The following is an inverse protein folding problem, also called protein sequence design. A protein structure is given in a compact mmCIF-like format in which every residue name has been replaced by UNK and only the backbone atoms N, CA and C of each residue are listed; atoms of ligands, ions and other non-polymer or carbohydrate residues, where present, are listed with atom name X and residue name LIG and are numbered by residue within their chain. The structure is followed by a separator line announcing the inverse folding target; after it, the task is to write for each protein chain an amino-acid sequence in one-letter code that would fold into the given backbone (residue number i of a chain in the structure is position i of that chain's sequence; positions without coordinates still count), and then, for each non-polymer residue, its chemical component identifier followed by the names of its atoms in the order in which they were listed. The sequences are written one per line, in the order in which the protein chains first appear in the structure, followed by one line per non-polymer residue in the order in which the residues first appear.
data_IF_401576714884
#
_entry.id   IF_401576714884
#
_cell.length_a   1.000
_cell.length_b   1.000
_cell.length_c   1.000
_cell.angle_alpha   90.00
_cell.angle_beta   90.00
_cell.angle_gamma   90.00
#
_symmetry.space_group_name_H-M   'P 1'
#
loop_
_entity.id
_entity.type
_entity.pdbx_description
1 polymer ?
#
# COMPACT_ATOMS: atom_id res chain seq x y z
N UNK A 1 -0.81 -32.82 -1.44
CA UNK A 1 0.57 -31.44 -1.00
C UNK A 1 0.08 -30.14 -1.36
N UNK A 2 0.03 -29.55 -1.45
CA UNK A 2 -0.75 -28.00 -2.06
C UNK A 2 1.25 -27.54 -2.11
N UNK A 3 1.54 -27.51 -3.54
CA UNK A 3 2.77 -26.63 -3.62
C UNK A 3 2.89 -25.52 -3.49
N UNK A 4 3.70 -24.96 -2.15
CA UNK A 4 4.09 -23.82 -1.50
C UNK A 4 4.85 -22.64 -3.03
N UNK A 5 4.36 -21.68 -2.98
CA UNK A 5 4.66 -20.74 -4.13
C UNK A 5 6.19 -19.98 -3.81
N UNK A 6 7.19 -20.14 -4.37
CA UNK A 6 8.50 -19.65 -3.92
C UNK A 6 8.07 -18.64 -4.39
N UNK A 7 8.58 -17.50 -3.49
CA UNK A 7 8.79 -15.44 -3.70
C UNK A 7 9.90 -15.92 -4.66
N UNK A 8 11.28 -16.33 -4.27
CA UNK A 8 12.62 -15.89 -4.97
C UNK A 8 12.54 -17.47 -6.75
N UNK A 9 11.96 -16.46 -7.45
CA UNK A 9 11.99 -17.12 -8.69
C UNK A 9 11.87 -16.15 -9.68
N UNK A 10 12.54 -16.05 -10.76
CA UNK A 10 12.53 -15.29 -11.91
C UNK A 10 11.39 -15.37 -12.94
N UNK A 11 10.34 -14.36 -12.90
CA UNK A 11 9.33 -14.11 -13.60
C UNK A 11 8.94 -13.26 -14.72
N UNK A 12 8.41 -13.60 -15.91
CA UNK A 12 7.81 -12.80 -16.96
C UNK A 12 6.67 -12.13 -16.42
N UNK A 13 6.18 -11.17 -17.08
CA UNK A 13 4.99 -9.81 -16.71
C UNK A 13 4.06 -10.82 -15.98
N UNK A 14 3.63 -11.99 -16.92
CA UNK A 14 2.93 -12.78 -17.14
C UNK A 14 2.37 -13.84 -15.61
N UNK A 15 3.61 -14.00 -15.14
CA UNK A 15 3.94 -14.95 -14.46
C UNK A 15 3.78 -14.06 -12.68
N UNK A 16 4.15 -13.01 -13.10
CA UNK A 16 4.30 -12.14 -11.97
C UNK A 16 2.81 -11.84 -11.49
N UNK A 17 2.06 -11.49 -12.25
CA UNK A 17 0.68 -11.34 -12.06
C UNK A 17 -0.45 -12.06 -11.43
N UNK A 18 0.01 -13.61 -12.06
CA UNK A 18 -0.66 -14.84 -12.10
C UNK A 18 -0.14 -15.21 -10.27
N UNK A 19 0.81 -15.00 -10.59
CA UNK A 19 1.90 -15.25 -9.37
C UNK A 19 1.56 -14.78 -8.08
N UNK A 20 0.66 -13.26 -8.03
CA UNK A 20 0.31 -12.20 -6.95
C UNK A 20 -0.85 -12.52 -6.90
N UNK A 21 -1.68 -13.10 -7.73
CA UNK A 21 -3.47 -13.46 -7.31
C UNK A 21 -3.01 -14.89 -6.72
N UNK A 22 -2.51 -15.71 -7.00
CA UNK A 22 -2.47 -16.91 -6.66
C UNK A 22 -1.69 -17.05 -4.98
N UNK A 23 -0.58 -16.11 -4.85
CA UNK A 23 -0.82 -16.17 -3.46
C UNK A 23 -1.50 -15.53 -2.48
N UNK A 24 -2.73 -14.20 -3.38
CA UNK A 24 -3.24 -13.71 -2.29
C UNK A 24 -4.36 -14.91 -2.21
N UNK A 25 -4.96 -15.08 -3.34
CA UNK A 25 -5.19 -16.51 -3.05
C UNK A 25 -5.53 -17.59 -1.80
N UNK A 26 -4.07 -17.84 -1.85
CA UNK A 26 -3.49 -18.81 -0.96
C UNK A 26 -3.63 -18.71 0.64
N UNK A 27 -3.01 -16.98 1.20
CA UNK A 27 -2.96 -16.46 1.83
C UNK A 27 -4.04 -15.24 2.25
N UNK A 28 -5.02 -15.49 1.65
CA UNK A 28 -5.83 -14.77 1.99
C UNK A 28 -6.71 -14.23 3.25
N UNK A 29 -6.96 -15.41 4.33
CA UNK A 29 -7.41 -14.79 5.44
C UNK A 29 -5.91 -14.82 6.05
N UNK A 30 -4.88 -15.06 6.51
CA UNK A 30 -3.72 -14.90 7.02
C UNK A 30 -3.42 -12.97 6.79
N UNK A 31 -3.72 -12.70 5.14
CA UNK A 31 -3.29 -11.08 5.11
C UNK A 31 -4.66 -10.21 5.21
N UNK A 32 -5.85 -10.59 5.43
CA UNK A 32 -6.91 -9.91 5.63
C UNK A 32 -6.58 -9.76 6.93
N UNK A 33 -6.67 -10.83 8.34
CA UNK A 33 -6.19 -10.83 9.72
C UNK A 33 -5.75 -9.45 9.85
N UNK A 34 -4.44 -9.55 9.19
CA UNK A 34 -3.24 -8.70 9.19
C UNK A 34 -3.37 -7.62 9.11
N UNK A 35 -4.25 -6.99 8.40
CA UNK A 35 -5.01 -5.92 7.80
C UNK A 35 -5.65 -5.63 9.22
N UNK A 36 -6.73 -6.28 9.34
CA UNK A 36 -7.73 -5.96 10.17
C UNK A 36 -7.05 -5.75 11.83
N UNK A 37 -5.53 -6.25 12.00
CA UNK A 37 -5.31 -6.07 13.04
C UNK A 37 -4.50 -4.93 13.07
N UNK A 38 -3.69 -4.51 12.23
CA UNK A 38 -2.71 -3.92 12.40
C UNK A 38 -3.21 -1.98 11.37
N UNK A 39 -4.06 -1.93 10.91
CA UNK A 39 -4.05 -1.04 9.58
C UNK A 39 -5.78 -0.46 10.19
N UNK A 40 -7.21 -1.70 10.21
CA UNK A 40 -8.43 -1.20 10.65
C UNK A 40 -8.28 -0.09 11.75
N UNK A 41 -7.82 -0.77 12.95
CA UNK A 41 -7.98 0.71 14.37
C UNK A 41 -7.39 2.29 13.90
N UNK A 42 -6.61 2.28 12.97
CA UNK A 42 -6.36 4.05 12.57
C UNK A 42 -7.30 4.53 11.26
N UNK A 43 -7.73 3.07 11.32
CA UNK A 43 -9.02 3.81 10.07
C UNK A 43 -10.24 4.33 10.94
N UNK A 44 -10.50 3.52 11.70
CA UNK A 44 -11.37 3.61 12.36
C UNK A 44 -11.54 5.22 13.30
N UNK A 45 -10.51 5.01 13.55
CA UNK A 45 -9.83 6.76 14.62
C UNK A 45 -10.05 7.43 14.01
N UNK A 46 -9.64 6.93 12.65
CA UNK A 46 -9.88 8.24 11.51
C UNK A 46 -11.12 9.06 11.06
N UNK A 47 -11.86 7.97 11.17
CA UNK A 47 -13.49 8.00 10.49
C UNK A 47 -14.24 8.74 11.83
N UNK A 48 -13.65 8.16 13.27
CA UNK A 48 -14.52 8.48 14.22
C UNK A 48 -13.87 10.19 14.48
N UNK A 49 -12.77 10.94 13.98
CA UNK A 49 -12.35 12.02 14.66
C UNK A 49 -12.94 12.55 12.88
N UNK A 50 -12.85 11.66 11.88
CA UNK A 50 -13.86 13.13 11.03
C UNK A 50 -15.11 12.71 11.25
N UNK A 51 -16.30 12.44 11.82
CA UNK A 51 -17.34 12.79 12.51
C UNK A 51 -17.37 14.03 13.15
N UNK A 52 -16.36 14.00 14.03
CA UNK A 52 -16.44 15.02 15.09
C UNK A 52 -15.72 16.37 14.36
N UNK A 53 -14.94 16.48 13.59
CA UNK A 53 -14.47 16.86 11.80
C UNK A 53 -15.46 17.83 11.36
N UNK A 54 -16.36 17.04 10.62
CA UNK A 54 -17.58 17.44 9.51
C UNK A 54 -18.60 17.76 10.20
N UNK A 55 -18.96 17.45 11.62
CA UNK A 55 -19.85 18.41 12.45
C UNK A 55 -19.48 19.89 12.75
N UNK A 56 -18.17 20.37 13.38
CA UNK A 56 -17.40 21.00 13.29
C UNK A 56 -17.28 22.31 11.94
N UNK A 57 -16.88 21.49 10.80
CA UNK A 57 -16.82 22.33 9.47
C UNK A 57 -18.70 23.06 9.45
N UNK A 58 -19.35 21.83 9.19
CA UNK A 58 -20.45 22.58 8.94
C UNK A 58 -21.38 23.09 9.80
N UNK A 59 -20.95 23.12 11.05
CA UNK A 59 -21.20 24.76 12.11
C UNK A 59 -20.26 25.72 11.56
N UNK A 60 -19.06 25.97 11.13
CA UNK A 60 -18.48 26.76 10.78
C UNK A 60 -18.46 27.69 9.58
N UNK A 61 -18.97 26.66 8.64
CA UNK A 61 -19.42 27.18 7.30
C UNK A 61 -21.15 27.72 7.43
N UNK A 62 -22.10 27.25 8.06
CA UNK A 62 -23.61 27.97 8.95
C UNK A 62 -23.73 29.05 9.63
N UNK A 63 -22.74 29.24 10.66
CA UNK A 63 -22.52 30.70 11.22
C UNK A 63 -21.92 31.61 10.36
N UNK A 64 -20.72 31.26 9.99
CA UNK A 64 -19.83 31.93 9.50
C UNK A 64 -19.69 31.96 7.82
N UNK A 65 -21.09 31.85 7.04
CA UNK A 65 -21.23 31.90 5.67
C UNK A 65 -20.61 32.97 4.80
N UNK A 66 -20.42 34.48 5.74
CA UNK A 66 -19.65 35.21 4.46
C UNK A 66 -18.35 35.40 5.35
N UNK A 67 -17.49 34.72 6.51
CA UNK A 67 -16.73 34.78 7.32
C UNK A 67 -15.66 33.71 7.25
N UNK A 68 -16.14 32.37 6.38
CA UNK A 68 -15.48 31.67 6.22
C UNK A 68 -14.24 31.26 6.08
N UNK A 69 -12.80 30.80 6.97
CA UNK A 69 -11.66 31.22 6.65
C UNK A 69 -10.79 29.95 6.23
N UNK A 70 -10.04 29.85 4.82
CA UNK A 70 -9.23 28.35 5.19
C UNK A 70 -8.85 27.95 6.83
N UNK A 71 -8.10 28.85 7.78
CA UNK A 71 -7.88 28.21 9.06
C UNK A 71 -9.20 27.52 9.55
N UNK A 72 -10.44 27.79 9.33
CA UNK A 72 -11.45 27.20 9.60
C UNK A 72 -11.40 25.57 9.98
N UNK A 73 -10.21 25.30 8.65
CA UNK A 73 -10.53 23.91 7.98
C UNK A 73 -9.26 23.45 8.82
N UNK A 74 -8.17 23.82 9.02
CA UNK A 74 -6.71 23.39 9.35
C UNK A 74 -7.12 23.39 10.99
N UNK A 75 -7.72 22.73 12.13
CA UNK A 75 -7.92 22.64 13.15
C UNK A 75 -7.16 21.18 13.78
N UNK A 76 -7.61 20.88 15.05
CA UNK A 76 -6.81 19.63 15.70
C UNK A 76 -6.99 18.18 15.46
N UNK A 77 -8.89 18.25 14.87
CA UNK A 77 -9.27 16.67 14.33
C UNK A 77 -8.48 17.05 13.02
N UNK A 78 -8.17 17.62 12.14
CA UNK A 78 -7.40 17.29 10.52
C UNK A 78 -6.11 17.09 10.80
N UNK A 79 -5.39 17.51 11.64
CA UNK A 79 -3.97 17.01 11.70
C UNK A 79 -4.15 15.48 12.51
N UNK A 80 -5.07 14.94 13.34
CA UNK A 80 -5.25 13.67 14.18
C UNK A 80 -5.60 12.90 13.05
N UNK A 81 -6.78 13.51 12.01
CA UNK A 81 -7.15 12.31 10.67
C UNK A 81 -5.97 11.92 9.65
N UNK A 82 -5.02 13.25 9.45
CA UNK A 82 -4.17 13.09 8.73
C UNK A 82 -2.66 12.11 9.28
N UNK A 83 -2.50 11.97 10.76
CA UNK A 83 -1.75 11.22 11.14
C UNK A 83 -2.09 10.48 11.22
N UNK A 84 -3.47 9.78 11.60
CA UNK A 84 -4.14 8.72 11.57
C UNK A 84 -3.72 7.86 10.26
N UNK A 85 -4.22 8.38 9.07
CA UNK A 85 -3.96 8.17 7.36
C UNK A 85 -2.48 7.89 7.30
N UNK A 86 -1.23 8.72 7.93
CA UNK A 86 0.03 8.22 7.87
C UNK A 86 0.18 7.25 8.13
N UNK A 87 -0.33 7.07 9.50
CA UNK A 87 0.17 5.53 10.12
C UNK A 87 -0.59 4.55 10.12
N UNK A 88 -1.76 4.43 9.09
CA UNK A 88 -2.77 3.35 8.70
C UNK A 88 -1.68 3.13 7.55
N UNK A 89 -1.06 4.10 6.77
CA UNK A 89 -0.27 3.66 5.07
C UNK A 89 0.51 3.24 5.49
N UNK A 90 1.47 3.48 6.84
CA UNK A 90 2.72 3.10 7.57
C UNK A 90 2.57 1.42 7.78
N UNK A 91 1.49 1.45 8.38
CA UNK A 91 1.28 0.20 9.30
C UNK A 91 0.61 -0.69 8.30
N UNK A 92 0.03 -0.42 6.85
CA UNK A 92 -0.37 -1.30 5.88
C UNK A 92 1.47 -1.98 5.33
N UNK A 93 1.75 -1.58 5.29
CA UNK A 93 3.17 -1.47 4.20
C UNK A 93 4.02 -2.59 4.80
N UNK A 94 4.06 -1.79 6.34
CA UNK A 94 5.05 -2.40 7.53
C UNK A 94 4.72 -3.90 7.45
N UNK A 95 3.18 -4.47 8.18
CA UNK A 95 2.55 -5.45 7.86
C UNK A 95 2.36 -6.56 7.05
N UNK A 96 1.79 -5.84 5.73
CA UNK A 96 2.25 -7.18 4.64
C UNK A 96 3.17 -7.39 3.98
N UNK A 97 4.66 -6.22 4.16
CA UNK A 97 5.77 -6.83 3.56
C UNK A 97 6.51 -7.48 4.79
N UNK A 98 6.35 -7.71 5.87
CA UNK A 98 6.68 -8.30 7.31
C UNK A 98 6.31 -10.13 6.70
N UNK A 99 4.60 -9.77 6.31
CA UNK A 99 4.26 -11.18 6.20
C UNK A 99 4.77 -12.09 4.98
N UNK A 100 5.21 -10.94 4.00
CA UNK A 100 5.89 -11.51 2.63
C UNK A 100 7.78 -12.06 2.76
N UNK A 101 8.14 -10.96 3.95
CA UNK A 101 9.69 -11.35 4.42
C UNK A 101 9.43 -12.56 5.40
N UNK A 102 8.63 -12.90 5.93
CA UNK A 102 8.55 -14.29 6.79
C UNK A 102 8.39 -15.40 6.44
N UNK A 103 7.53 -15.36 5.07
CA UNK A 103 6.93 -16.03 3.96
C UNK A 103 8.27 -16.58 3.30
N UNK A 104 9.01 -16.08 3.20
CA UNK A 104 10.58 -15.77 2.16
C UNK A 104 11.53 -16.89 3.23
N UNK A 105 11.50 -16.59 4.57
CA UNK A 105 12.52 -16.71 6.03
C UNK A 105 12.11 -18.56 5.84
N UNK A 106 10.66 -18.34 5.96
CA UNK A 106 10.18 -19.66 6.10
C UNK A 106 9.88 -20.55 4.88
N UNK A 107 10.58 -20.50 4.02
CA UNK A 107 10.51 -21.35 2.67
C UNK A 107 9.04 -21.81 2.01
N UNK A 108 8.12 -20.61 2.81
CA UNK A 108 7.12 -20.94 2.12
C UNK A 108 5.50 -21.41 3.11
N UNK A 109 6.29 -21.38 4.17
CA UNK A 109 5.34 -22.03 5.22
C UNK A 109 4.63 -20.34 6.06
N UNK A 110 3.13 -20.32 5.95
CA UNK A 110 2.64 -19.44 6.61
C UNK A 110 2.97 -18.75 7.85
N UNK A 111 3.45 -17.56 7.91
CA UNK A 111 4.00 -17.13 9.27
C UNK A 111 2.56 -17.37 10.15
N UNK A 112 2.99 -17.57 11.35
CA UNK A 112 1.69 -16.74 12.36
C UNK A 112 1.50 -15.18 12.64
N UNK A 113 0.73 -15.35 13.24
CA UNK A 113 -0.40 -13.58 13.78
C UNK A 113 1.28 -12.74 14.64
N UNK A 114 1.82 -13.78 15.59
CA UNK A 114 2.24 -13.11 16.73
C UNK A 114 3.66 -13.21 15.98
N UNK A 115 4.36 -13.97 14.73
CA UNK A 115 5.25 -13.86 14.10
C UNK A 115 5.57 -12.05 12.94
N UNK A 116 4.65 -11.82 12.53
CA UNK A 116 4.31 -11.06 12.21
C UNK A 116 3.98 -9.23 12.26
N UNK A 117 3.83 -9.93 14.31
CA UNK A 117 3.37 -8.37 14.88
C UNK A 117 4.95 -8.42 15.69
N UNK A 118 5.55 -9.05 15.91
CA UNK A 118 6.86 -9.08 16.77
C UNK A 118 8.08 -8.18 15.64
N UNK A 119 7.38 -8.81 13.87
CA UNK A 119 8.53 -8.06 13.24
C UNK A 119 7.76 -6.62 12.88
N UNK A 120 6.53 -6.55 12.80
CA UNK A 120 5.64 -5.53 12.89
C UNK A 120 6.47 -4.12 13.07
N UNK A 121 5.91 -4.86 15.07
CA UNK A 121 6.45 -3.52 15.51
C UNK A 121 7.56 -3.21 16.08
N UNK A 122 8.88 -3.85 15.50
CA UNK A 122 10.18 -4.07 14.99
C UNK A 122 10.72 -2.38 14.37
N UNK A 123 9.63 -2.80 13.22
CA UNK A 123 9.82 -2.07 11.55
C UNK A 123 8.78 -0.62 11.94
N UNK A 124 7.92 -0.59 11.94
CA UNK A 124 6.62 0.45 11.71
C UNK A 124 6.79 1.93 11.86
N UNK A 125 7.79 2.64 12.85
CA UNK A 125 8.27 3.62 13.28
C UNK A 125 9.32 3.85 12.62
N UNK A 126 10.13 2.83 12.18
CA UNK A 126 11.46 3.01 11.21
C UNK A 126 10.65 3.20 9.77
N UNK A 127 10.21 2.56 9.21
CA UNK A 127 9.16 2.15 8.37
C UNK A 127 8.68 3.80 7.92
N UNK A 128 7.71 3.89 9.18
CA UNK A 128 7.20 5.93 9.10
C UNK A 128 7.70 6.64 8.55
N UNK A 129 9.50 6.41 9.42
CA UNK A 129 10.42 7.29 9.39
C UNK A 129 10.64 7.61 7.86
N UNK A 130 11.20 6.63 7.23
CA UNK A 130 11.79 6.36 6.15
C UNK A 130 10.77 6.55 5.10
N UNK A 131 9.47 6.44 4.84
CA UNK A 131 8.54 6.70 4.32
C UNK A 131 8.03 8.69 4.41
N UNK A 132 8.05 8.72 5.52
CA UNK A 132 8.16 10.42 5.29
C UNK A 132 9.08 10.89 4.55
N UNK A 133 10.55 10.45 4.95
CA UNK A 133 11.94 10.68 4.06
C UNK A 133 11.86 10.74 2.82
N UNK A 134 11.31 9.99 2.33
CA UNK A 134 11.58 9.70 1.08
C UNK A 134 10.39 10.29 0.03
N UNK A 135 9.19 9.99 0.83
CA UNK A 135 8.07 10.59 0.48
C UNK A 135 8.20 12.37 0.41
N UNK A 136 9.00 13.12 0.91
CA UNK A 136 9.01 14.81 0.99
C UNK A 136 10.26 14.86 -0.37
N UNK A 137 11.12 13.71 -0.64
CA UNK A 137 11.83 14.05 -2.00
C UNK A 137 11.03 13.53 -2.84
N UNK A 138 10.45 13.01 -2.63
CA UNK A 138 9.66 12.25 -4.31
C UNK A 138 8.31 13.55 -4.45
N UNK A 139 7.87 14.54 -3.50
CA UNK A 139 7.05 15.30 -3.35
C UNK A 139 7.70 16.46 -4.10
N UNK A 140 8.82 16.98 -3.78
CA UNK A 140 9.75 17.88 -4.53
C UNK A 140 10.04 17.33 -5.91
N UNK A 141 10.34 16.31 -6.55
CA UNK A 141 10.41 16.26 -7.45
C UNK A 141 8.84 16.35 -8.18
N UNK A 142 7.98 15.80 -7.75
CA UNK A 142 6.85 15.95 -8.48
C UNK A 142 6.12 17.06 -8.28
N UNK A 143 6.67 18.54 -7.83
CA UNK A 143 6.24 19.56 -8.47
C UNK A 143 6.63 20.21 -9.63
N UNK A 144 7.76 20.06 -10.52
CA UNK A 144 7.47 19.33 -12.21
C UNK A 144 6.84 19.51 -12.93
N UNK A 145 6.19 18.28 -12.92
CA UNK A 145 5.35 17.88 -13.76
C UNK A 145 4.04 18.51 -13.17
N UNK A 146 3.51 18.79 -11.86
CA UNK A 146 2.40 19.94 -11.62
C UNK A 146 2.53 20.91 -12.40
N UNK A 147 3.85 21.80 -12.39
CA UNK A 147 3.81 23.04 -12.78
C UNK A 147 3.47 22.26 -14.52
N UNK A 148 3.78 21.39 -15.11
CA UNK A 148 3.20 21.16 -16.54
C UNK A 148 2.05 21.35 -16.89
N UNK A 149 1.16 20.41 -15.87
CA UNK A 149 -0.36 20.05 -15.79
C UNK A 149 -1.42 21.70 -16.06
N UNK A 150 -0.47 22.99 -15.02
CA UNK A 150 -1.13 24.12 -15.46
C UNK A 150 -0.98 24.89 -16.73
N UNK A 151 -0.16 24.36 -17.68
CA UNK A 151 0.02 24.94 -19.10
C UNK A 151 -0.58 24.08 -20.12
N UNK A 152 -0.15 22.74 -19.99
CA UNK A 152 -0.74 21.68 -20.72
C UNK A 152 -1.51 20.39 -19.78
N UNK A 153 -2.73 20.60 -19.63
CA UNK A 153 -3.68 19.66 -18.71
C UNK A 153 -3.60 17.96 -19.17
N UNK A 154 -3.77 17.81 -20.23
CA UNK A 154 -4.10 16.26 -21.00
C UNK A 154 -2.23 16.07 -20.15
N UNK A 155 -1.54 16.44 -20.88
CA UNK A 155 0.15 16.12 -20.75
C UNK A 155 0.67 16.09 -19.36
N UNK A 156 0.23 16.91 -18.66
CA UNK A 156 0.54 17.03 -17.56
C UNK A 156 -0.24 16.07 -17.17
N UNK A 157 -1.28 15.77 -17.00
CA UNK A 157 -2.24 14.98 -16.23
C UNK A 157 -1.70 13.12 -16.23
N UNK A 158 -1.02 13.24 -17.86
CA UNK A 158 -0.38 11.75 -18.04
C UNK A 158 0.99 11.69 -16.93
N UNK A 159 1.80 12.91 -17.27
CA UNK A 159 2.92 12.72 -16.35
C UNK A 159 2.65 12.60 -14.91
N UNK A 160 1.24 12.80 -14.43
CA UNK A 160 1.46 12.87 -12.72
C UNK A 160 1.03 11.18 -12.57
N UNK A 161 0.09 10.74 -13.60
CA UNK A 161 -0.24 9.30 -13.49
C UNK A 161 1.07 8.37 -13.64
N UNK A 162 1.88 8.86 -15.08
CA UNK A 162 3.35 7.79 -14.82
C UNK A 162 4.07 7.95 -13.50
N UNK A 163 4.77 9.40 -13.20
CA UNK A 163 5.16 9.78 -11.68
C UNK A 163 4.41 9.24 -10.83
N UNK A 164 3.31 8.98 -10.46
CA UNK A 164 2.78 7.84 -9.49
C UNK A 164 2.86 6.68 -9.54
N UNK A 165 2.53 6.00 -10.54
CA UNK A 165 3.13 4.75 -10.42
C UNK A 165 4.70 4.62 -9.74
N UNK A 166 5.28 5.46 -10.60
CA UNK A 166 6.40 5.07 -10.54
C UNK A 166 7.25 5.40 -8.41
N UNK A 167 6.58 6.34 -8.30
CA UNK A 167 6.68 6.48 -6.76
C UNK A 167 6.08 5.66 -6.29
N UNK A 168 4.77 4.72 -6.29
CA UNK A 168 4.70 3.51 -5.73
C UNK A 168 5.20 2.36 -5.76
N UNK A 169 5.91 1.98 -6.84
CA UNK A 169 7.06 0.96 -7.29
C UNK A 169 8.34 1.35 -6.43
N UNK A 170 8.95 2.58 -6.39
CA UNK A 170 10.06 2.76 -5.86
C UNK A 170 10.12 2.75 -4.38
N UNK A 171 8.57 3.60 -3.80
CA UNK A 171 8.32 3.12 -1.91
C UNK A 171 7.81 1.79 -1.62
N UNK A 172 7.22 0.51 -2.52
CA UNK A 172 7.04 -0.31 -2.04
C UNK A 172 8.57 -1.24 -2.34
N UNK A 173 9.24 -1.26 -2.97
CA UNK A 173 10.42 -1.98 -3.35
C UNK A 173 11.34 -1.55 -2.16
N UNK A 174 11.28 0.11 -1.95
CA UNK A 174 12.16 0.10 -0.95
C UNK A 174 11.74 -0.32 0.71
N UNK A 175 10.60 -0.04 0.47
CA UNK A 175 10.03 -0.88 2.05
C UNK A 175 10.63 -2.10 1.76
N UNK A 176 10.12 -2.65 1.08
CA UNK A 176 10.85 -4.41 1.02
C UNK A 176 12.24 -4.56 1.10
N UNK A 177 13.29 -3.72 0.83
CA UNK A 177 14.77 -3.84 1.07
C UNK A 177 14.52 -3.64 2.53
N UNK A 178 13.58 -2.83 3.05
CA UNK A 178 13.84 -2.19 4.22
C UNK A 178 13.87 -3.07 5.70
N UNK A 179 12.37 -3.93 5.37
CA UNK A 179 12.26 -4.80 6.00
C UNK A 179 13.27 -6.10 5.96
N UNK A 180 13.28 -6.58 4.95
CA UNK A 180 13.93 -7.66 4.53
C UNK A 180 15.57 -7.64 4.52
N UNK A 181 16.30 -6.97 3.95
CA UNK A 181 17.82 -6.52 3.96
C UNK A 181 18.32 -5.69 5.61
N UNK A 182 17.36 -5.26 6.02
CA UNK A 182 17.26 -4.26 6.66
C UNK A 182 18.79 -3.31 6.64
N UNK A 183 18.39 -2.36 5.42
CA UNK A 183 19.47 -1.84 4.98
C UNK A 183 18.88 -0.45 5.37
N UNK A 184 20.10 1.07 5.56
CA UNK A 184 19.66 2.35 5.76
C UNK A 184 18.93 2.94 4.30
N UNK A 185 18.49 4.34 4.44
CA UNK A 185 17.88 5.29 3.85
C UNK A 185 19.12 4.91 1.94
N UNK A 186 20.18 4.93 2.29
CA UNK A 186 20.92 5.35 1.30
C UNK A 186 21.36 3.88 0.44
N UNK A 187 21.74 3.20 1.29
CA UNK A 187 21.82 1.69 1.11
C UNK A 187 20.78 1.37 0.31
N UNK A 188 19.21 1.26 1.00
CA UNK A 188 17.90 1.02 -0.14
C UNK A 188 18.07 1.61 -1.67
N UNK A 189 18.72 3.56 -1.60
CA UNK A 189 18.01 3.71 -2.77
C UNK A 189 19.66 2.98 -3.74
N UNK A 190 20.70 2.73 -3.38
CA UNK A 190 22.00 2.04 -3.93
C UNK A 190 21.37 1.16 -4.59
N UNK A 191 20.90 -0.10 -3.79
CA UNK A 191 19.95 -1.22 -4.18
C UNK A 191 19.48 -1.23 -5.04
N UNK A 192 17.97 0.02 -4.80
CA UNK A 192 16.65 0.18 -5.74
C UNK A 192 17.75 0.45 -7.09
N UNK A 193 18.78 0.95 -7.47
CA UNK A 193 19.55 1.43 -8.54
C UNK A 193 19.80 0.32 -9.13
N UNK A 194 20.78 -0.61 -8.47
CA UNK A 194 21.51 -1.77 -9.06
C UNK A 194 19.71 -2.66 -9.46
N UNK A 195 19.09 -2.52 -8.98
CA UNK A 195 17.50 -3.89 -9.57
C UNK A 195 16.41 -3.02 -10.08
N UNK A 196 16.88 -1.44 -10.63
CA UNK A 196 16.00 -1.65 -11.84
C UNK A 196 17.46 -1.36 -12.62
N UNK A 197 18.55 -1.08 -12.68
CA UNK A 197 19.30 -0.81 -13.83
C UNK A 197 19.09 -2.15 -14.97
N UNK A 198 18.63 -1.01 -16.28
CA UNK A 198 18.39 -1.48 -17.46
C UNK A 198 16.62 -2.74 -17.22
N UNK A 199 15.93 -2.10 -16.35
CA UNK A 199 14.65 -3.22 -15.74
C UNK A 199 13.72 -2.05 -15.64
N UNK A 200 13.96 -0.21 -15.42
CA UNK A 200 13.10 0.50 -15.61
C UNK A 200 11.94 0.03 -16.20
N UNK A 201 11.71 0.38 -17.52
CA UNK A 201 10.46 -0.08 -18.57
C UNK A 201 9.50 -1.34 -17.89
N UNK A 202 10.60 -2.40 -17.82
CA UNK A 202 9.80 -3.89 -16.73
C UNK A 202 9.07 -2.94 -15.37
N UNK A 203 9.81 -2.61 -14.85
CA UNK A 203 9.08 -2.19 -13.28
C UNK A 203 8.01 -1.36 -13.44
N UNK A 204 7.92 -0.49 -14.82
CA UNK A 204 6.80 0.44 -14.69
C UNK A 204 5.73 0.22 -15.51
N UNK A 205 5.66 -0.88 -16.38
CA UNK A 205 5.02 -1.62 -17.46
C UNK A 205 4.60 -2.80 -16.03
N UNK A 206 5.09 -3.42 -15.07
CA UNK A 206 4.04 -4.27 -14.61
C UNK A 206 3.28 -3.80 -13.50
N UNK A 207 3.98 -2.41 -12.56
CA UNK A 207 3.26 -1.69 -11.82
C UNK A 207 1.98 -1.04 -12.63
N UNK A 208 2.54 -0.46 -13.71
CA UNK A 208 0.78 0.04 -14.10
C UNK A 208 -0.53 -1.13 -14.59
N UNK A 209 0.06 -2.40 -15.25
CA UNK A 209 -0.78 -3.09 -15.03
C UNK A 209 -1.32 -3.62 -13.82
N UNK A 210 -0.63 -3.79 -12.53
CA UNK A 210 -1.10 -3.88 -11.37
C UNK A 210 -2.29 -2.89 -11.00
N UNK A 211 -1.50 -1.48 -11.20
CA UNK A 211 -2.57 -0.45 -10.88
C UNK A 211 -4.13 -0.14 -11.29
N UNK A 212 -4.02 -0.47 -12.92
CA UNK A 212 -4.60 -0.85 -13.73
C UNK A 212 -6.25 -1.59 -13.26
N UNK A 213 -5.53 -2.76 -12.41
CA UNK A 213 -6.05 -3.99 -11.86
C UNK A 213 -6.66 -3.62 -10.93
N UNK A 214 -6.13 -3.02 -9.93
CA UNK A 214 -6.60 -2.50 -8.88
C UNK A 214 -7.55 -1.16 -9.50
N UNK A 215 -7.51 0.26 -10.70
CA UNK A 215 -8.46 0.94 -10.14
C UNK A 215 -9.55 0.62 -11.30
N UNK A 216 -9.67 -0.28 -11.66
CA UNK A 216 -11.28 -1.68 -12.47
C UNK A 216 -12.27 -1.61 -10.80
N UNK A 217 -11.23 -2.03 -9.69
CA UNK A 217 -11.98 -2.75 -8.55
C UNK A 217 -12.74 -1.31 -7.82
N UNK A 218 -11.39 -0.69 -7.50
CA UNK A 218 -11.48 0.54 -6.94
C UNK A 218 -12.33 1.70 -7.59
N UNK A 219 -12.41 1.95 -8.63
CA UNK A 219 -12.87 2.73 -9.45
C UNK A 219 -14.90 2.78 -9.13
N UNK A 220 -15.10 1.30 -9.29
CA UNK A 220 -16.73 1.14 -8.77
C UNK A 220 -17.13 1.48 -7.57
N UNK A 221 -16.00 1.58 -6.76
CA UNK A 221 -16.33 1.94 -4.82
C UNK A 221 -16.03 3.50 -5.09
N UNK A 222 -15.28 3.92 -6.26
CA UNK A 222 -15.27 5.57 -5.89
C UNK A 222 -16.61 5.87 -6.62
N UNK A 223 -17.37 5.34 -7.78
CA UNK A 223 -18.51 6.25 -8.24
C UNK A 223 -19.47 5.82 -7.02
N UNK A 224 -19.39 4.81 -6.14
CA UNK A 224 -20.77 4.81 -5.29
C UNK A 224 -20.18 5.93 -4.16
N UNK A 225 -19.29 5.61 -3.94
CA UNK A 225 -18.71 7.23 -2.64
C UNK A 225 -19.08 8.20 -3.12
N UNK A 226 -18.87 8.53 -4.93
CA UNK A 226 -19.40 9.74 -5.24
C UNK A 226 -20.81 9.48 -5.06
N UNK A 227 -21.75 9.04 -5.75
CA UNK A 227 -22.95 9.03 -5.49
C UNK A 227 -23.41 8.91 -4.06
N UNK A 228 -22.99 8.36 -3.13
CA UNK A 228 -23.23 9.11 -1.74
C UNK A 228 -23.15 10.45 -1.37
N UNK A 229 -22.12 11.15 -1.84
CA UNK A 229 -21.96 12.19 -1.88
C UNK A 229 -22.37 12.85 -2.41
N UNK A 230 -23.08 12.45 -3.65
CA UNK A 230 -23.84 14.01 -4.31
C UNK A 230 -25.40 14.11 -3.29
N UNK A 231 -25.80 12.50 -3.47
CA UNK A 231 -27.26 12.56 -2.41
C UNK A 231 -26.60 13.27 -0.82
N UNK A 232 -25.80 12.71 -0.42
CA UNK A 232 -25.84 13.84 0.97
C UNK A 232 -25.61 15.04 0.59
N UNK A 233 -25.03 15.80 -0.32
CA UNK A 233 -25.14 17.52 -0.52
C UNK A 233 -26.67 17.94 -0.81
N UNK A 234 -26.96 17.60 -1.89
CA UNK A 234 -28.78 17.60 -2.15
C UNK A 234 -29.45 17.66 -0.92
N UNK A 235 -29.74 16.69 0.05
CA UNK A 235 -30.29 16.77 0.66
C UNK A 235 -29.66 17.70 1.90
N UNK A 236 -28.75 18.05 1.85
CA UNK A 236 -28.40 19.38 2.58
C UNK A 236 -29.01 20.57 2.49
N UNK A 237 -28.82 20.73 1.34
CA UNK A 237 -28.88 21.96 0.32
C UNK A 237 -30.74 22.10 0.23
N UNK A 238 -30.92 21.30 0.31
CA UNK A 238 -33.05 21.39 0.20
C UNK A 238 -33.83 21.49 1.19
N UNK A 239 -33.16 21.43 2.53
CA UNK A 239 -33.14 21.92 3.86
C UNK A 239 -32.48 22.98 4.64
N UNK A 240 -32.09 23.99 4.26
CA UNK A 240 -31.09 24.43 4.84
C UNK A 240 -31.26 25.53 6.88
N UNK A 241 -32.51 25.22 6.53
CA UNK A 241 -33.38 26.12 7.92
C UNK A 241 -34.01 24.52 8.77
N UNK A 242 -33.44 23.67 8.85
CA UNK A 242 -34.03 22.19 9.10
C UNK A 242 -33.06 22.73 10.50
N UNK A 243 -33.83 23.35 11.65
CA UNK A 243 -33.65 24.03 12.95
C UNK A 243 -33.24 22.74 13.68
N UNK A 244 -33.13 22.07 13.45
CA UNK A 244 -32.53 20.67 14.57
C UNK A 244 -30.97 20.37 14.07
N UNK A 245 -30.09 21.09 14.56
CA UNK A 245 -28.98 20.60 14.59
C UNK A 245 -28.66 19.07 15.09
N UNK A 246 -29.10 18.80 16.04
CA UNK A 246 -29.48 17.12 16.06
C UNK A 246 -29.30 16.37 15.29
N UNK A 247 -30.55 16.56 14.01
CA UNK A 247 -30.87 16.05 13.27
C UNK A 247 -30.27 16.07 11.98
N UNK A 248 -29.14 16.94 11.90
CA UNK A 248 -28.35 17.85 10.39
C UNK A 248 -26.96 16.76 10.98
N UNK A 249 -26.55 16.96 12.39
CA UNK A 249 -25.02 15.85 12.70
C UNK A 249 -25.33 14.84 12.71
N UNK A 250 -26.76 14.11 12.84
CA UNK A 250 -27.42 12.77 12.70
C UNK A 250 -26.42 11.92 11.29
N UNK A 251 -27.07 13.17 10.19
CA UNK A 251 -27.02 12.86 8.70
C UNK A 251 -25.82 12.78 8.36
N UNK A 252 -24.73 13.55 8.88
CA UNK A 252 -23.46 14.09 8.29
C UNK A 252 -22.83 12.44 9.28
N UNK A 253 -23.33 11.84 10.02
CA UNK A 253 -22.44 11.02 10.87
C UNK A 253 -22.75 9.57 10.38
N UNK A 254 -24.42 9.50 9.42
CA UNK A 254 -24.56 8.46 8.77
C UNK A 254 -23.36 8.54 7.61
N UNK A 255 -23.28 9.56 6.76
CA UNK A 255 -23.08 9.92 5.85
C UNK A 255 -21.46 9.60 5.92
N UNK A 256 -20.29 9.92 6.87
CA UNK A 256 -19.20 9.72 7.39
C UNK A 256 -19.04 8.15 7.33
N UNK A 257 -19.71 7.48 8.02
CA UNK A 257 -19.47 6.23 8.39
C UNK A 257 -19.58 5.25 7.21
N UNK A 258 -20.78 5.52 6.34
CA UNK A 258 -21.03 5.03 4.78
C UNK A 258 -19.66 5.38 3.62
N UNK A 259 -19.31 6.07 4.09
CA UNK A 259 -17.66 6.76 3.42
C UNK A 259 -16.61 6.04 4.17
N UNK A 260 -16.22 5.99 5.07
CA UNK A 260 -15.20 5.11 5.94
C UNK A 260 -15.46 3.65 5.77
N UNK A 261 -16.41 3.11 5.85
CA UNK A 261 -16.63 1.37 5.64
C UNK A 261 -16.49 1.55 3.85
N UNK A 262 -16.87 2.46 3.04
CA UNK A 262 -16.11 2.42 1.51
C UNK A 262 -14.73 2.32 0.81
N UNK A 263 -14.23 3.29 2.44
CA UNK A 263 -12.45 3.27 2.09
C UNK A 263 -12.18 2.07 2.35
N UNK A 264 -12.60 1.43 3.71
CA UNK A 264 -11.97 -0.27 4.36
C UNK A 264 -12.00 -0.59 2.84
N UNK A 265 -13.38 -0.78 2.85
CA UNK A 265 -13.43 -1.84 1.83
C UNK A 265 -12.39 -1.70 0.41
N UNK A 266 -12.22 -0.32 0.05
CA UNK A 266 -11.47 -0.01 -1.54
C UNK A 266 -9.66 -0.40 -0.66
N UNK A 267 -9.56 -0.30 0.33
CA UNK A 267 -8.51 -0.63 0.93
C UNK A 267 -7.67 -2.26 0.97
N UNK A 268 -9.29 -2.99 0.63
CA UNK A 268 -8.69 -4.36 0.99
C UNK A 268 -7.80 -4.69 -0.85
N UNK A 269 -8.98 -3.56 -1.37
CA UNK A 269 -7.89 -4.04 -2.87
C UNK A 269 -6.61 -3.73 -3.31
N UNK A 270 -6.05 -2.91 -2.29
CA UNK A 270 -4.66 -2.67 -2.50
C UNK A 270 -3.90 -3.54 -1.85
N UNK A 271 -4.66 -4.83 -0.81
CA UNK A 271 -3.72 -6.19 -1.04
C UNK A 271 -3.45 -6.76 -2.22
N UNK A 272 -3.98 -6.42 -3.86
CA UNK A 272 -3.78 -6.81 -4.99
C UNK A 272 -2.02 -6.37 -5.12
N UNK A 273 -2.05 -4.99 -4.95
CA UNK A 273 -1.11 -3.87 -5.54
C UNK A 273 0.41 -4.32 -4.83
N UNK A 274 -0.13 -4.34 -3.33
CA UNK A 274 0.99 -4.74 -2.59
C UNK A 274 1.58 -5.91 -2.69
N UNK A 275 0.80 -6.80 -2.81
CA UNK A 275 1.27 -8.26 -3.39
C UNK A 275 1.99 -8.54 -4.61
N UNK A 276 1.24 -7.96 -5.96
CA UNK A 276 1.96 -7.49 -6.70
C UNK A 276 4.02 -7.10 -6.76
N UNK A 277 3.55 -6.11 -6.04
CA UNK A 277 5.07 -5.21 -5.58
C UNK A 277 5.93 -6.04 -4.80
N UNK A 278 5.29 -7.19 -4.08
CA UNK A 278 6.70 -8.06 -3.12
C UNK A 278 7.05 -8.70 -4.22
N UNK A 279 5.97 -9.55 -5.28
CA UNK A 279 6.40 -10.81 -6.13
C UNK A 279 7.26 -10.00 -6.66
N UNK A 280 7.11 -8.94 -7.42
CA UNK A 280 8.31 -7.87 -8.46
C UNK A 280 9.30 -7.91 -7.74
N UNK A 281 9.40 -7.19 -6.49
CA UNK A 281 10.70 -6.91 -5.65
C UNK A 281 11.13 -8.62 -5.91
N UNK A 282 10.74 -9.73 -4.95
CA UNK A 282 11.54 -11.04 -5.09
C UNK A 282 12.21 -11.58 -6.55
N UNK A 283 11.09 -11.41 -7.71
CA UNK A 283 11.35 -11.62 -8.49
C UNK A 283 12.67 -10.76 -9.27
N UNK A 284 12.96 -9.53 -8.84
CA UNK A 284 13.88 -8.51 -8.95
C UNK A 284 15.62 -9.15 -8.43
N UNK A 285 15.01 -9.19 -7.37
CA UNK A 285 16.08 -10.29 -6.51
C UNK A 285 16.71 -11.35 -6.87
N UNK A 286 15.94 -12.04 -7.27
CA UNK A 286 16.31 -13.30 -7.33
C UNK A 286 17.08 -13.38 -9.49
N UNK A 287 16.47 -12.38 -9.48
CA UNK A 287 17.02 -12.10 -11.58
C UNK A 287 18.54 -11.63 -11.39
N UNK A 288 18.67 -10.69 -10.04
CA UNK A 288 19.99 -9.84 -9.60
C UNK A 288 21.23 -11.14 -8.66
N UNK A 289 20.28 -11.34 -7.85
CA UNK A 289 21.42 -12.27 -6.98
C UNK A 289 21.64 -13.97 -7.32
N UNK A 290 20.48 -13.97 -7.94
CA UNK A 290 20.43 -15.87 -8.05
C UNK A 290 20.19 -17.15 -7.26
N UNK A 291 20.12 -16.30 -5.98
CA UNK A 291 20.34 -16.93 -4.37
C UNK A 291 19.44 -18.51 -5.08
N UNK A 292 18.41 -18.49 -4.89
CA UNK A 292 17.62 -19.50 -5.30
C UNK A 292 18.22 -20.77 -6.26
N UNK A 293 18.96 -20.25 -7.03
CA UNK A 293 19.66 -21.04 -7.89
C UNK A 293 20.93 -21.53 -7.25
N UNK A 294 21.32 -20.73 -6.50
CA UNK A 294 22.52 -21.27 -5.83
C UNK A 294 22.26 -22.16 -4.63
N UNK A 295 21.27 -21.90 -4.06
CA UNK A 295 20.56 -22.90 -3.20
C UNK A 295 20.37 -24.31 -3.69
N UNK A 296 19.96 -24.50 -5.16
CA UNK A 296 19.60 -25.95 -5.87
C UNK A 296 20.47 -26.31 -5.97
N UNK A 297 21.99 -25.53 -6.55
CA UNK A 297 23.09 -26.09 -7.22
C UNK A 297 23.84 -26.97 -5.46
N UNK A 298 23.88 -26.29 -4.42
CA UNK A 298 24.33 -26.66 -2.75
C UNK A 298 23.73 -28.03 -2.82
N UNK A 299 21.80 -27.98 -2.57
CA UNK A 299 21.15 -29.20 -2.60
C UNK A 299 21.66 -30.50 -3.36
N UNK A 300 22.23 -30.02 -4.53
CA UNK A 300 22.98 -31.10 -5.45
C UNK A 300 23.73 -31.43 -5.09
N UNK A 301 24.73 -30.45 -4.79
CA UNK A 301 26.66 -31.40 -3.95
C UNK A 301 26.20 -31.55 -2.87
N UNK A 302 25.46 -31.10 -2.23
CA UNK A 302 25.27 -32.34 -0.82
C UNK A 302 24.89 -33.80 -0.85
N UNK A 303 23.88 -33.80 -2.06
CA UNK A 303 23.18 -35.08 -2.10
C UNK A 303 24.18 -35.91 -3.35
N UNK A 304 25.29 -35.62 -3.84
CA UNK A 304 25.93 -36.33 -5.11
C UNK A 304 27.06 -36.71 -3.81
N UNK A 305 27.44 -36.03 -2.61
CA UNK A 305 28.49 -36.47 -1.77
C UNK A 305 27.92 -37.45 -0.76
N UNK A 306 26.49 -37.77 -0.70
CA UNK A 306 25.77 -39.01 -0.22
C UNK A 306 26.03 -39.74 -0.56
N UNK A 307 25.90 -40.10 -2.02
CA UNK A 307 25.64 -41.25 -3.06
C UNK A 307 27.52 -41.17 -3.73
N UNK A 308 28.19 -40.23 -3.63
CA UNK A 308 29.66 -40.93 -4.21
C UNK A 308 30.53 -41.59 -3.56
N UNK A 309 29.99 -42.05 -2.16
CA UNK A 309 30.53 -42.89 -1.21
C UNK A 309 30.28 -44.86 -1.72
N UNK A 310 29.83 -45.36 -2.73
CA UNK A 310 30.04 -46.29 -3.41
C UNK A 310 31.40 -46.09 -4.26
N UNK A 311 32.44 -46.60 -3.68
CA UNK A 311 33.51 -47.41 -4.48
C UNK A 311 33.61 -48.14 -4.54
N UNK A 312 33.30 -48.13 -6.14
CA UNK A 312 33.01 -49.72 -7.08
C UNK A 312 34.55 -50.62 -6.63
N UNK A 313 34.24 -51.23 -5.17
CA UNK A 313 34.87 -52.70 -5.54
C UNK A 313 35.22 -53.52 -6.60
N UNK A 314 35.77 -53.64 -7.33
CA UNK A 314 36.03 -54.15 -8.56
C UNK A 314 37.05 -55.31 -7.97
#
# INVERSE_FOLDING_TARGET
MQQTLQLRKVRDLGEKISDSFLFLKRNFKELLSTYFVFVVPFIILAVVVSIFFAGRLYSAVVSKAYDFQISDIFGFEFLVILLCLVMAYASYNTAIYSYFSLYDEQKGVKPTMQQVGQLYFKNVFRVLGYNIAVGFILILIAIIPYLIVMFIPLLGFLGQMLLSILFNAIMATMTNMYIKEGVGISGATSRLFDLFRDKWWHVIGFNLVNYLIYYVFAGVLVFIGIMIFMVASLNMTTNPFAENSVLTTGKISVYAIAIGVLFLIMQLFELIVLSGAAINYYSLCEEKDGTAIEEMIDAIGENTDKYGGVEEQY
#
